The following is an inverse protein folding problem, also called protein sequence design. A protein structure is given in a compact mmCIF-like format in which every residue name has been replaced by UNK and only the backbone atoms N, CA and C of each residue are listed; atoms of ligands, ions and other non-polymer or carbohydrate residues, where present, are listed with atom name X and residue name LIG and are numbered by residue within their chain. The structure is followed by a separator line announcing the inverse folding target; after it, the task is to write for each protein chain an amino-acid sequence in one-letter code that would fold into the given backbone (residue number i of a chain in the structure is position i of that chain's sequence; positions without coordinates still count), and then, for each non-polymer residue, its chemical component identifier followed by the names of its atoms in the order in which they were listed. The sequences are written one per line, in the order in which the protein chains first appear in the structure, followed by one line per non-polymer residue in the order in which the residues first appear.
data_IF_334022006642
#
_entry.id   IF_334022006642
#
_cell.length_a   1.000
_cell.length_b   1.000
_cell.length_c   1.000
_cell.angle_alpha   90.00
_cell.angle_beta   90.00
_cell.angle_gamma   90.00
#
_symmetry.space_group_name_H-M   'P 1'
#
loop_
_entity.id
_entity.type
_entity.pdbx_description
1 polymer ?
#
# COMPACT_ATOMS: atom_id res chain seq x y z
N UNK A 1 -2.49 -2.44 -10.61
CA UNK A 1 -1.98 -3.35 -9.49
C UNK A 1 -3.01 -4.97 -9.53
N UNK A 2 -2.15 -5.78 -8.79
CA UNK A 2 -2.88 -6.85 -8.60
C UNK A 2 -3.73 -7.15 -7.35
N UNK A 3 -4.60 -7.84 -7.15
CA UNK A 3 -5.36 -8.18 -5.98
C UNK A 3 -5.21 -9.87 -5.40
N UNK A 4 -5.09 -10.47 -6.23
CA UNK A 4 -5.52 -11.78 -6.57
C UNK A 4 -4.28 -13.12 -6.38
N UNK A 5 -4.41 -13.95 -6.05
CA UNK A 5 -3.14 -15.27 -6.32
C UNK A 5 -3.31 -15.71 -7.45
N UNK A 6 -4.12 -15.51 -7.81
CA UNK A 6 -4.27 -16.10 -9.69
C UNK A 6 -3.21 -14.93 -10.42
N UNK A 7 -3.51 -13.84 -10.07
CA UNK A 7 -2.51 -12.61 -10.71
C UNK A 7 -1.28 -12.99 -10.47
N UNK A 8 -0.53 -12.78 -9.09
CA UNK A 8 0.61 -13.69 -8.64
C UNK A 8 1.34 -15.02 -9.09
N UNK A 9 0.58 -15.50 -9.39
CA UNK A 9 0.57 -17.26 -10.56
C UNK A 9 1.22 -16.73 -11.57
N UNK A 10 0.75 -15.84 -12.03
CA UNK A 10 0.90 -15.14 -13.48
C UNK A 10 2.22 -14.44 -13.64
N UNK A 11 3.08 -13.95 -12.78
CA UNK A 11 4.51 -13.41 -12.58
C UNK A 11 5.66 -14.48 -13.08
N UNK A 12 5.41 -15.73 -12.78
CA UNK A 12 6.21 -16.57 -12.64
C UNK A 12 6.08 -16.93 -14.29
N UNK A 13 5.05 -17.17 -14.61
CA UNK A 13 4.84 -17.88 -16.07
C UNK A 13 4.55 -16.85 -17.33
N UNK A 14 4.92 -15.59 -17.13
CA UNK A 14 5.06 -14.82 -18.37
C UNK A 14 6.26 -14.12 -18.33
N UNK A 15 7.45 -14.18 -19.18
CA UNK A 15 8.44 -12.95 -18.53
C UNK A 15 8.48 -11.66 -18.49
N UNK A 16 7.64 -11.32 -19.54
CA UNK A 16 7.22 -9.38 -20.04
C UNK A 16 5.93 -9.02 -18.92
N UNK A 17 5.73 -10.08 -18.15
CA UNK A 17 4.61 -9.80 -17.24
C UNK A 17 4.99 -8.82 -15.48
N UNK A 18 4.43 -7.70 -15.62
CA UNK A 18 5.10 -7.08 -14.31
C UNK A 18 3.97 -6.66 -13.38
N UNK A 19 4.21 -6.38 -12.27
CA UNK A 19 2.90 -6.09 -11.07
C UNK A 19 3.39 -4.74 -10.38
N UNK A 20 2.25 -4.23 -10.19
CA UNK A 20 2.21 -3.35 -8.76
C UNK A 20 1.55 -3.66 -7.93
N UNK A 21 1.46 -3.20 -6.71
CA UNK A 21 0.92 -3.76 -5.29
C UNK A 21 0.71 -2.32 -4.29
N UNK A 22 -0.09 -2.11 -3.96
CA UNK A 22 -0.50 -1.33 -2.99
C UNK A 22 -0.47 -1.57 -1.69
N UNK A 23 -0.10 -0.47 -0.70
CA UNK A 23 -0.15 -0.57 0.79
C UNK A 23 -1.68 -1.20 1.36
N UNK A 24 -2.34 -0.42 0.70
CA UNK A 24 -3.82 -0.74 1.56
C UNK A 24 -4.25 -2.60 0.73
N UNK A 25 -3.66 -2.83 -0.10
CA UNK A 25 -3.74 -4.10 -0.65
C UNK A 25 -2.99 -5.15 -0.03
N UNK A 26 -2.42 -4.68 0.75
CA UNK A 26 -1.28 -5.32 1.67
C UNK A 26 -1.82 -5.28 2.93
N UNK A 27 -2.75 -5.44 3.42
CA UNK A 27 -3.54 -4.71 4.43
C UNK A 27 -5.13 -5.18 4.61
N UNK A 28 -6.04 -4.91 3.88
CA UNK A 28 -7.19 -5.27 3.57
C UNK A 28 -7.74 -6.27 2.55
N UNK A 29 -8.54 -6.76 3.49
CA UNK A 29 -9.57 -7.82 2.65
C UNK A 29 -10.92 -7.47 2.35
N UNK A 30 -11.58 -7.94 1.74
CA UNK A 30 -13.12 -7.38 1.48
C UNK A 30 -13.65 -7.65 2.84
N UNK A 31 -13.40 -8.21 3.49
CA UNK A 31 -14.36 -8.04 5.34
C UNK A 31 -13.83 -6.94 5.78
N UNK A 32 -13.10 -6.01 5.63
CA UNK A 32 -12.39 -5.12 6.30
C UNK A 32 -13.47 -3.62 5.73
N UNK A 33 -13.32 -3.72 4.09
CA UNK A 33 -14.27 -2.66 3.60
C UNK A 33 -16.02 -2.95 3.78
N UNK A 34 -16.75 -4.20 3.93
CA UNK A 34 -18.06 -4.46 3.69
C UNK A 34 -18.60 -5.29 4.85
N UNK A 35 -17.66 -5.62 6.06
CA UNK A 35 -17.51 -6.59 6.47
C UNK A 35 -18.65 -5.77 8.43
N UNK A 36 -19.51 -5.85 8.70
CA UNK A 36 -20.05 -5.66 9.38
C UNK A 36 -21.45 -4.15 9.42
N UNK A 37 -20.70 -3.16 9.49
CA UNK A 37 -20.75 -1.98 8.59
C UNK A 37 -20.06 -0.87 7.43
N UNK A 38 -20.34 -1.03 6.11
CA UNK A 38 -19.92 -0.72 5.31
C UNK A 38 -18.65 0.80 5.50
N UNK A 39 -17.35 0.49 5.19
CA UNK A 39 -16.17 1.76 5.42
C UNK A 39 -16.34 2.33 4.17
N UNK A 40 -16.41 3.20 3.67
CA UNK A 40 -16.61 4.08 2.05
C UNK A 40 -14.79 4.60 2.32
N UNK A 41 -14.04 4.95 3.28
CA UNK A 41 -12.88 5.27 3.14
C UNK A 41 -12.30 4.03 3.25
N UNK A 42 -12.11 2.96 3.07
CA UNK A 42 -11.50 1.76 2.91
C UNK A 42 -11.75 0.99 1.62
N UNK A 43 -13.25 1.48 0.83
CA UNK A 43 -13.11 1.08 -0.75
C UNK A 43 -12.41 2.03 -1.72
N UNK A 44 -11.88 0.96 -2.81
CA UNK A 44 -11.24 0.97 -4.04
C UNK A 44 -11.25 0.02 -5.27
N UNK A 45 -10.37 0.43 -5.96
CA UNK A 45 -10.59 -0.37 -7.43
C UNK A 45 -9.32 -0.66 -7.90
N UNK A 46 -8.77 -1.55 -8.27
CA UNK A 46 -9.50 -3.14 -7.69
C UNK A 46 -9.56 -3.17 -6.56
N UNK A 47 -10.72 -3.65 -5.94
CA UNK A 47 -11.69 -4.30 -4.84
C UNK A 47 -10.36 -4.92 -4.09
N UNK A 48 -10.62 -4.58 -2.87
CA UNK A 48 -9.74 -5.87 -1.54
C UNK A 48 -10.42 -6.97 -1.75
N UNK A 49 -9.58 -8.08 -2.08
CA UNK A 49 -10.14 -9.49 -1.88
C UNK A 49 -10.03 -10.44 -0.71
N UNK A 50 -10.29 -11.38 -0.80
CA UNK A 50 -10.25 -12.57 0.23
C UNK A 50 -8.68 -12.87 0.59
N UNK A 51 -8.42 -13.68 2.32
CA UNK A 51 -7.59 -13.40 2.90
C UNK A 51 -6.25 -14.21 2.13
N UNK A 52 -6.91 -15.41 1.22
CA UNK A 52 -5.50 -16.08 0.83
C UNK A 52 -5.06 -14.92 -0.13
N UNK A 53 -5.99 -14.43 -0.78
CA UNK A 53 -5.38 -13.35 -2.10
C UNK A 53 -4.84 -12.58 -1.15
N UNK A 54 -4.41 -11.85 -0.08
CA UNK A 54 -3.78 -10.96 1.06
C UNK A 54 -2.67 -11.47 1.57
N UNK A 55 -2.54 -13.08 1.65
CA UNK A 55 -1.07 -13.75 1.76
C UNK A 55 -0.19 -13.81 0.79
N UNK A 56 -1.21 -13.97 -0.31
CA UNK A 56 -0.48 -14.42 -1.62
C UNK A 56 0.47 -12.80 -2.18
N UNK A 57 -0.39 -11.71 -1.91
CA UNK A 57 0.29 -10.26 -2.03
C UNK A 57 1.32 -10.11 -1.28
N UNK A 58 0.99 -10.55 0.30
CA UNK A 58 2.36 -9.79 0.85
C UNK A 58 3.45 -11.19 0.68
N UNK A 59 3.33 -12.13 0.62
CA UNK A 59 4.24 -13.26 0.10
C UNK A 59 5.21 -12.95 -0.95
N UNK A 60 4.59 -12.35 -2.12
CA UNK A 60 5.23 -12.01 -3.28
C UNK A 60 6.19 -10.60 -2.82
N UNK A 61 5.41 -9.57 -2.30
CA UNK A 61 5.90 -8.73 -1.48
C UNK A 61 7.29 -8.34 -0.44
N UNK A 62 7.34 -9.40 0.41
CA UNK A 62 8.11 -9.19 1.48
C UNK A 62 9.28 -10.41 1.16
N UNK A 63 9.24 -10.51 -0.23
CA UNK A 63 10.25 -11.25 -0.82
C UNK A 63 10.93 -10.49 -1.62
N UNK A 64 10.57 -9.17 -1.61
CA UNK A 64 10.96 -8.18 -3.06
C UNK A 64 10.70 -9.02 -4.45
N UNK A 65 10.31 -9.64 -4.88
CA UNK A 65 10.09 -10.76 -6.35
C UNK A 65 10.22 -9.66 -7.18
N UNK A 66 11.63 -9.96 -8.43
CA UNK A 66 11.97 -8.85 -9.07
C UNK A 66 11.08 -8.06 -10.17
N UNK A 67 9.49 -8.91 -10.26
CA UNK A 67 8.79 -7.83 -11.28
C UNK A 67 7.62 -7.61 -10.23
N UNK A 68 8.05 -7.31 -9.15
CA UNK A 68 6.79 -6.91 -8.21
C UNK A 68 7.70 -5.50 -7.58
N UNK A 69 6.81 -4.30 -7.96
CA UNK A 69 6.69 -2.93 -7.10
C UNK A 69 5.74 -2.81 -6.06
N UNK A 70 5.97 -1.67 -5.47
CA UNK A 70 5.10 -0.51 -4.85
C UNK A 70 4.72 0.47 -5.91
N UNK A 71 3.29 0.44 -5.84
CA UNK A 71 2.54 1.21 -6.70
C UNK A 71 1.22 1.77 -5.70
N UNK A 72 1.38 3.21 -5.40
CA UNK A 72 0.56 3.67 -4.14
C UNK A 72 -0.94 3.69 -5.01
N UNK A 73 -1.46 4.21 -5.83
CA UNK A 73 -2.46 4.29 -5.84
C UNK A 73 -3.22 5.19 -4.79
N UNK A 74 -3.00 5.88 -4.54
CA UNK A 74 -3.35 7.13 -3.51
C UNK A 74 -4.26 8.01 -3.88
N UNK A 75 -5.36 7.86 -3.67
CA UNK A 75 -6.20 8.25 -4.52
C UNK A 75 -7.28 9.11 -2.99
N UNK A 76 -6.92 10.50 -2.99
CA UNK A 76 -7.37 11.67 -2.23
C UNK A 76 -9.10 12.06 -2.67
N UNK A 77 -10.17 11.39 -2.19
CA UNK A 77 -11.46 11.76 -2.91
C UNK A 77 -11.90 12.71 -1.33
N UNK A 78 -12.62 14.00 -1.19
CA UNK A 78 -13.14 14.30 -0.26
C UNK A 78 -14.21 13.75 0.57
N UNK A 79 -13.98 14.01 1.56
CA UNK A 79 -15.22 12.75 2.68
C UNK A 79 -16.39 13.14 2.35
N UNK A 80 -17.22 13.94 1.50
CA UNK A 80 -18.55 13.92 1.29
C UNK A 80 -18.56 13.41 -0.52
N UNK A 81 -17.55 13.05 -1.19
CA UNK A 81 -17.53 12.25 -2.42
C UNK A 81 -17.55 10.94 -1.72
N UNK A 82 -16.77 10.14 -0.72
CA UNK A 82 -16.72 8.95 -0.13
C UNK A 82 -17.86 8.08 0.48
N UNK A 83 -18.26 9.55 1.44
CA UNK A 83 -19.90 8.99 1.87
C UNK A 83 -20.83 9.22 1.04
N UNK A 84 -20.82 9.50 -0.22
CA UNK A 84 -22.23 9.61 -1.09
C UNK A 84 -22.57 8.42 -1.57
N UNK A 85 -24.40 8.26 -1.67
CA UNK A 85 -24.68 6.89 -2.65
C UNK A 85 -23.58 7.03 -3.81
N UNK A 86 -22.77 5.60 -4.13
CA UNK A 86 -21.86 5.70 -5.34
C UNK A 86 -20.63 6.10 -5.02
N UNK A 87 -20.45 6.13 -3.44
CA UNK A 87 -19.29 6.24 -2.82
C UNK A 87 -17.81 5.76 -4.24
N UNK A 88 -17.01 7.17 -4.45
CA UNK A 88 -16.14 7.27 -4.84
C UNK A 88 -14.60 6.55 -4.74
N UNK A 89 -14.27 5.35 -5.32
CA UNK A 89 -13.05 4.24 -5.19
C UNK A 89 -12.02 5.28 -5.28
N UNK A 90 -11.26 4.76 -3.57
CA UNK A 90 -9.67 5.57 -4.08
C UNK A 90 -9.51 4.90 -2.39
N UNK A 91 -8.63 4.63 -1.78
CA UNK A 91 -7.80 4.91 -0.31
C UNK A 91 -6.57 6.14 -0.38
N UNK A 92 -6.69 6.94 0.51
CA UNK A 92 -5.86 7.94 0.71
C UNK A 92 -4.48 7.13 1.67
N UNK A 93 -3.55 6.71 0.90
CA UNK A 93 -2.78 6.60 1.82
C UNK A 93 -1.06 7.27 1.76
N UNK A 94 -1.24 8.14 0.86
CA UNK A 94 0.44 9.03 0.38
C UNK A 94 0.66 9.55 1.76
N UNK A 95 -0.01 10.01 3.04
CA UNK A 95 1.12 10.26 3.92
C UNK A 95 1.52 9.30 5.14
N UNK A 96 1.07 8.31 4.85
CA UNK A 96 1.52 7.21 5.54
C UNK A 96 1.98 5.45 5.22
N UNK A 97 2.24 5.77 3.88
CA UNK A 97 1.99 4.48 3.13
C UNK A 97 4.03 4.37 3.08
N UNK A 98 4.79 4.83 3.33
CA UNK A 98 6.22 4.14 3.72
C UNK A 98 6.18 3.53 5.10
N UNK A 99 5.63 4.64 6.13
CA UNK A 99 5.64 3.86 7.33
C UNK A 99 4.89 2.81 7.75
N UNK A 100 3.84 2.14 6.98
CA UNK A 100 3.07 1.55 6.80
C UNK A 100 3.70 -0.02 6.23
N UNK A 101 4.44 0.58 5.37
CA UNK A 101 5.57 -0.58 4.63
C UNK A 101 6.53 -1.22 5.94
N UNK A 102 7.15 -0.10 6.34
CA UNK A 102 7.57 -0.29 7.34
C UNK A 102 7.43 -1.53 8.29
N UNK A 103 6.07 -0.93 8.73
CA UNK A 103 5.59 -1.95 10.18
C UNK A 103 5.25 -3.05 9.21
N UNK A 104 4.90 -3.19 8.04
CA UNK A 104 4.24 -4.35 7.53
C UNK A 104 6.05 -5.79 7.39
N UNK A 105 6.79 -4.98 6.77
CA UNK A 105 8.26 -5.86 6.46
C UNK A 105 8.94 -5.86 7.87
N UNK A 106 8.95 -4.82 8.62
CA UNK A 106 9.07 -5.45 9.98
C UNK A 106 8.44 -6.35 10.49
N UNK A 107 7.22 -6.73 10.50
CA UNK A 107 6.49 -7.36 11.42
C UNK A 107 6.70 -9.35 10.53
N UNK A 108 6.85 -9.31 9.29
CA UNK A 108 7.88 -10.13 9.21
C UNK A 108 8.90 -10.72 8.98
N UNK A 109 9.98 -9.96 9.89
CA UNK A 109 11.17 -9.69 9.41
C UNK A 109 12.22 -10.02 8.26
N UNK A 110 11.62 -8.56 7.47
CA UNK A 110 11.61 -8.40 6.05
C UNK A 110 11.85 -7.03 5.62
N UNK A 111 12.51 -5.98 6.33
CA UNK A 111 12.89 -4.79 6.09
C UNK A 111 14.04 -4.90 5.10
N UNK A 112 15.20 -5.53 5.25
CA UNK A 112 15.96 -5.78 4.26
C UNK A 112 15.25 -5.27 3.02
N UNK A 113 14.63 -5.96 2.62
CA UNK A 113 13.96 -6.38 0.99
C UNK A 113 13.09 -5.09 0.82
N UNK A 114 12.78 -4.65 1.87
CA UNK A 114 11.74 -3.46 1.72
C UNK A 114 12.23 -2.12 0.90
N UNK A 115 13.38 -1.73 0.66
CA UNK A 115 13.97 -0.95 -0.53
C UNK A 115 14.22 -1.44 -2.00
N UNK A 116 14.15 -2.86 -2.14
CA UNK A 116 13.98 -3.39 -3.12
C UNK A 116 12.04 -3.26 -4.00
N UNK A 117 11.67 -3.51 -2.76
CA UNK A 117 10.11 -3.51 -3.16
C UNK A 117 9.53 -1.82 -3.48
N UNK A 118 10.25 -1.00 -2.55
CA UNK A 118 9.47 0.80 -2.75
C UNK A 118 10.11 1.36 -4.01
N UNK A 119 11.34 0.61 -4.30
CA UNK A 119 12.65 2.09 -5.42
C UNK A 119 13.22 0.70 -6.41
N UNK A 120 13.97 0.28 -6.08
CA UNK A 120 15.34 -1.04 -7.19
C UNK A 120 14.68 -1.68 -7.72
N UNK A 121 13.21 -2.17 -7.76
CA UNK A 121 12.67 -2.98 -8.37
C UNK A 121 11.88 -1.80 -9.84
N UNK A 122 11.51 -1.03 -9.33
CA UNK A 122 10.82 0.14 -10.18
C UNK A 122 12.06 0.54 -11.25
N UNK A 123 12.80 1.19 -10.73
CA UNK A 123 14.00 1.79 -11.53
C UNK A 123 14.73 1.03 -12.47
N UNK A 124 14.91 -0.71 -12.24
CA UNK A 124 15.35 -1.44 -13.05
C UNK A 124 14.28 -1.42 -13.61
N UNK A 125 13.16 -2.51 -13.48
CA UNK A 125 12.12 -2.30 -14.36
C UNK A 125 11.99 -1.07 -15.83
N UNK A 126 11.96 -0.05 -15.11
CA UNK A 126 11.41 0.74 -16.25
C UNK A 126 12.86 1.70 -16.84
N UNK A 127 13.69 1.39 -16.42
CA UNK A 127 15.29 2.02 -16.90
C UNK A 127 15.43 3.37 -16.31
N UNK A 128 14.79 3.66 -15.16
CA UNK A 128 14.66 4.83 -14.95
C UNK A 128 15.94 5.32 -13.61
N UNK A 129 16.36 5.88 -13.44
CA UNK A 129 17.70 6.57 -12.14
C UNK A 129 17.30 7.76 -12.18
N UNK A 130 16.35 8.10 -11.21
CA UNK A 130 15.59 9.22 -10.41
C UNK A 130 17.05 9.76 -9.67
N UNK A 131 16.72 11.41 -9.26
CA UNK A 131 18.04 12.07 -8.40
C UNK A 131 18.17 11.09 -7.05
N UNK A 132 18.88 11.06 -6.27
CA UNK A 132 19.12 10.33 -5.13
C UNK A 132 18.24 11.27 -4.34
N UNK A 133 17.52 10.78 -3.57
CA UNK A 133 17.02 10.86 -1.65
C UNK A 133 16.71 9.80 -1.37
N UNK A 134 16.98 9.96 0.05
CA UNK A 134 16.98 9.63 1.23
C UNK A 134 15.68 9.83 2.23
N UNK A 135 15.26 9.25 2.77
CA UNK A 135 13.80 8.81 3.49
C UNK A 135 14.36 8.28 4.83
N UNK A 136 14.36 8.76 5.80
CA UNK A 136 14.96 8.68 7.29
C UNK A 136 13.51 8.13 7.98
N UNK A 137 13.51 6.88 8.17
CA UNK A 137 12.23 6.34 9.18
C UNK A 137 12.83 6.01 10.66
N UNK A 138 12.09 6.08 11.66
CA UNK A 138 11.66 6.06 12.71
C UNK A 138 11.29 5.68 13.48
N UNK A 139 11.24 4.81 14.29
CA UNK A 139 10.59 3.65 14.92
C UNK A 139 10.01 4.56 16.83
N UNK A 140 9.12 5.04 16.05
CA UNK A 140 8.15 6.35 17.64
C UNK A 140 6.85 6.18 16.56
N UNK A 141 6.04 6.23 17.49
CA UNK A 141 4.49 6.45 17.54
C UNK A 141 4.10 7.93 16.91
N UNK A 142 3.66 7.25 15.51
CA UNK A 142 2.60 8.77 14.70
C UNK A 142 1.26 8.67 14.98
N UNK A 143 0.76 9.76 15.06
CA UNK A 143 -1.13 9.84 15.12
C UNK A 143 -1.14 9.89 13.99
N UNK A 144 -1.49 9.07 12.84
CA UNK A 144 -2.12 9.68 12.12
C UNK A 144 -3.16 11.16 11.69
N UNK A 145 -3.08 11.95 11.11
CA UNK A 145 -3.99 13.02 11.29
C UNK A 145 -5.49 12.82 10.73
N UNK A 146 -6.48 13.07 11.53
CA UNK A 146 -7.83 13.14 11.17
C UNK A 146 -8.28 13.31 10.06
N UNK A 147 -7.90 14.66 9.18
CA UNK A 147 -8.13 14.40 7.58
C UNK A 147 -6.91 15.62 7.25
N UNK A 148 -7.09 15.50 6.25
CA UNK A 148 -6.03 16.73 4.76
C UNK A 148 -7.21 17.51 3.86
N UNK A 149 -7.29 18.64 4.63
CA UNK A 149 -8.28 19.70 4.44
C UNK A 149 -9.40 19.02 3.82
N UNK A 150 -10.24 17.91 4.39
CA UNK A 150 -11.29 17.28 4.32
C UNK A 150 -11.29 15.87 3.56
N UNK A 151 -9.91 15.43 3.14
CA UNK A 151 -9.76 14.34 2.59
C UNK A 151 -9.44 13.37 3.92
N UNK A 152 -9.93 11.86 4.30
CA UNK A 152 -9.61 11.14 4.93
C UNK A 152 -8.56 9.96 5.27
N UNK A 153 -7.84 9.99 5.51
CA UNK A 153 -6.21 9.45 5.28
C UNK A 153 -7.13 8.16 5.71
N UNK A 154 -6.29 7.03 5.21
CA UNK A 154 -6.55 5.53 6.06
C UNK A 154 -6.04 5.90 7.33
N UNK A 155 -6.47 4.48 8.60
CA UNK A 155 -6.15 5.36 9.82
C UNK A 155 -6.31 6.74 10.36
N UNK A 156 -7.37 7.03 9.46
CA UNK A 156 -7.22 8.46 10.38
C UNK A 156 -7.63 8.27 11.60
N UNK A 157 -6.84 9.28 12.96
CA UNK A 157 -7.00 9.44 14.24
C UNK A 157 -6.67 8.34 14.75
N UNK A 158 -5.90 6.92 14.05
CA UNK A 158 -5.30 6.05 14.67
C UNK A 158 -3.59 6.45 15.00
N UNK A 159 -2.64 5.39 15.70
CA UNK A 159 -1.31 5.59 15.82
C UNK A 159 -0.93 4.37 15.10
N UNK A 160 0.28 4.53 14.43
CA UNK A 160 1.02 3.58 13.68
C UNK A 160 2.35 3.55 14.18
N UNK A 161 3.54 2.75 14.17
CA UNK A 161 4.56 2.56 14.75
C UNK A 161 5.45 3.46 14.34
N UNK A 162 5.53 3.51 12.91
CA UNK A 162 6.91 4.06 12.03
C UNK A 162 6.62 5.87 11.89
N UNK A 163 7.59 6.76 12.12
CA UNK A 163 7.55 8.20 11.84
C UNK A 163 8.22 8.11 10.79
N UNK A 164 8.22 9.49 9.55
CA UNK A 164 8.81 9.75 8.45
C UNK A 164 9.88 10.89 9.41
N UNK A 165 11.06 10.84 9.98
CA UNK A 165 12.41 11.58 10.79
C UNK A 165 12.82 13.18 9.55
N UNK A 166 12.91 12.43 8.60
CA UNK A 166 13.83 13.14 7.57
C UNK A 166 13.74 13.02 5.86
N UNK A 167 13.36 14.02 5.05
CA UNK A 167 14.14 13.75 4.06
C UNK A 167 15.28 14.23 3.38
N UNK A 168 16.26 13.88 2.81
CA UNK A 168 17.38 14.45 2.39
C UNK A 168 17.67 14.38 0.95
#
# INVERSE_FOLDING_TARGET
HITTKEAVAMLDKYENLYATITVHHLILTLDDVVGGMMKPHLFCKPIAKRPEDLDALLNVALQAHPKVMFGSDSAPHPQHKKEACGCAAGVFTAPIALQLLCEIFEQYDKLDNLQSFVSDNAQNIYGICPEFKEVVLEKRPFVVPKDYSGVVPMYADEVIAWAIESIE
#
